data_IF_273330815762
#
_entry.id   IF_273330815762
#
_cell.length_a   1.000
_cell.length_b   1.000
_cell.length_c   1.000
_cell.angle_alpha   90.00
_cell.angle_beta   90.00
_cell.angle_gamma   90.00
#
_symmetry.space_group_name_H-M   'P 1'
#
loop_
_entity.id
_entity.type
_entity.pdbx_description
1 polymer ?
#
# COMPACT_ATOMS: atom_id res chain seq x y z
N UNK A 1 -2.14 -10.73 -1.61
CA UNK A 1 -3.38 -11.03 -0.93
C UNK A 1 -3.55 -9.53 -0.75
N UNK A 2 -4.88 -9.23 -0.84
CA UNK A 2 -5.24 -8.24 -0.42
C UNK A 2 -5.40 -7.61 1.03
N UNK A 3 -3.94 -7.43 2.01
CA UNK A 3 -4.13 -7.22 2.95
C UNK A 3 -5.12 -5.91 3.63
N UNK A 4 -5.66 -6.29 4.90
CA UNK A 4 -6.61 -5.41 5.39
C UNK A 4 -6.00 -4.66 6.61
N UNK A 5 -5.24 -5.43 7.54
CA UNK A 5 -4.70 -4.66 8.29
C UNK A 5 -2.86 -4.86 8.94
N UNK A 6 -2.87 -4.36 9.45
CA UNK A 6 -1.54 -4.42 9.93
C UNK A 6 -1.12 -5.92 10.80
N UNK A 7 -2.03 -6.68 11.68
CA UNK A 7 -2.05 -7.42 12.78
C UNK A 7 -2.49 -8.73 11.26
N UNK A 8 -3.30 -8.79 10.49
CA UNK A 8 -3.22 -9.52 9.34
C UNK A 8 -1.90 -9.62 8.67
N UNK A 9 -1.37 -8.21 8.22
CA UNK A 9 0.19 -8.86 7.74
C UNK A 9 1.00 -9.38 8.77
N UNK A 10 1.13 -9.48 9.50
CA UNK A 10 1.60 -10.46 10.70
C UNK A 10 1.29 -11.51 10.61
N UNK A 11 0.36 -11.90 10.46
CA UNK A 11 -0.20 -13.23 10.67
C UNK A 11 -0.34 -14.57 9.84
N UNK A 12 -0.38 -13.56 8.43
CA UNK A 12 -0.31 -13.80 6.85
C UNK A 12 0.78 -14.27 6.56
N UNK A 13 2.38 -13.65 6.95
CA UNK A 13 3.59 -13.57 6.53
C UNK A 13 4.61 -13.76 8.02
N UNK A 14 3.70 -14.75 8.76
CA UNK A 14 4.54 -15.38 9.89
C UNK A 14 5.48 -14.38 10.72
N UNK A 15 4.71 -12.92 10.55
CA UNK A 15 6.20 -11.82 11.69
C UNK A 15 5.49 -12.00 12.74
N UNK A 16 6.87 -11.93 13.36
CA UNK A 16 6.15 -11.56 15.20
C UNK A 16 6.40 -10.24 15.64
N UNK A 17 6.99 -9.44 15.50
CA UNK A 17 7.77 -7.92 15.02
C UNK A 17 8.35 -7.39 14.03
N UNK A 18 8.30 -6.50 13.37
CA UNK A 18 9.05 -5.50 12.66
C UNK A 18 10.11 -5.40 13.45
N UNK A 19 11.04 -4.74 12.17
CA UNK A 19 12.30 -4.21 12.68
C UNK A 19 12.03 -3.07 13.65
N UNK A 20 12.67 -2.79 14.70
CA UNK A 20 12.78 -1.73 15.98
C UNK A 20 12.91 -0.26 15.50
N UNK A 21 13.48 -0.32 14.43
CA UNK A 21 13.57 1.07 13.45
C UNK A 21 11.84 0.95 12.55
N UNK A 22 11.77 0.56 11.86
CA UNK A 22 10.20 0.29 11.39
C UNK A 22 9.24 0.92 12.75
N UNK A 23 9.10 0.01 13.52
CA UNK A 23 8.03 -0.15 14.21
C UNK A 23 8.11 1.23 15.05
N UNK A 24 9.18 1.99 15.65
CA UNK A 24 9.38 3.34 15.57
C UNK A 24 8.67 4.40 15.20
N UNK A 25 9.16 4.05 13.62
CA UNK A 25 8.67 5.02 12.77
C UNK A 25 7.04 5.03 12.41
N UNK A 26 6.67 3.85 12.32
CA UNK A 26 4.84 3.28 12.71
C UNK A 26 4.81 4.10 13.61
N UNK A 27 4.85 3.95 14.76
CA UNK A 27 3.96 4.60 16.33
C UNK A 27 4.50 6.17 15.85
N UNK A 28 5.38 6.76 15.53
CA UNK A 28 5.78 7.77 15.23
C UNK A 28 4.92 8.78 14.46
N UNK A 29 4.64 7.75 13.54
CA UNK A 29 3.08 7.95 11.97
C UNK A 29 1.75 8.41 12.84
N UNK A 30 1.19 6.93 13.95
CA UNK A 30 0.06 7.02 14.29
C UNK A 30 -0.22 7.69 15.42
N UNK A 31 0.64 7.95 15.96
CA UNK A 31 0.15 9.74 17.10
C UNK A 31 0.07 10.82 16.13
N UNK A 32 0.18 11.01 15.08
CA UNK A 32 0.17 12.19 14.18
C UNK A 32 -0.78 11.76 13.44
N UNK A 33 -1.07 10.84 12.61
CA UNK A 33 -1.77 10.20 11.68
C UNK A 33 -2.42 8.76 12.44
N UNK A 34 -3.74 8.91 12.95
CA UNK A 34 -4.53 7.74 13.48
C UNK A 34 -5.14 6.60 12.73
N UNK A 35 -5.23 7.02 11.47
CA UNK A 35 -5.74 6.19 10.44
C UNK A 35 -5.17 5.71 9.74
N UNK A 36 -4.34 4.46 9.30
CA UNK A 36 -3.32 4.16 8.47
C UNK A 36 -4.29 3.32 7.64
N UNK A 37 -3.69 3.18 6.25
CA UNK A 37 -4.54 2.24 5.27
C UNK A 37 -2.90 1.22 4.94
N UNK A 38 -2.96 -0.06 5.10
CA UNK A 38 -1.83 -0.82 4.87
C UNK A 38 -2.25 -1.26 3.29
N UNK A 39 -0.94 -2.11 2.99
CA UNK A 39 -1.21 -2.92 1.47
C UNK A 39 0.25 -3.07 1.44
N UNK A 40 -0.10 -4.25 0.53
CA UNK A 40 1.38 -5.27 -0.18
C UNK A 40 0.75 -4.72 -1.62
N UNK A 41 2.32 -4.75 -1.91
CA UNK A 41 2.27 -3.72 -3.77
C UNK A 41 3.60 -3.20 -3.71
N UNK A 42 3.78 -2.78 -5.37
CA UNK A 42 5.11 -2.16 -5.72
C UNK A 42 5.36 -0.94 -5.71
N UNK A 43 6.27 -0.61 -5.65
CA UNK A 43 6.57 1.17 -6.15
C UNK A 43 5.60 1.77 -7.07
N UNK A 44 5.22 1.28 -8.34
CA UNK A 44 4.31 1.51 -9.65
C UNK A 44 2.90 1.74 -8.78
N UNK A 45 2.35 0.31 -7.89
CA UNK A 45 1.06 0.62 -7.37
C UNK A 45 1.14 1.48 -6.13
N UNK A 46 2.33 2.16 -5.53
CA UNK A 46 1.84 3.33 -4.72
C UNK A 46 1.61 4.59 -5.55
N UNK A 47 2.80 4.81 -7.14
CA UNK A 47 2.53 5.84 -7.54
C UNK A 47 1.48 6.10 -8.20
N UNK A 48 0.66 4.81 -8.37
CA UNK A 48 -0.59 5.24 -9.03
C UNK A 48 -1.53 5.72 -7.84
N UNK A 49 -1.66 4.91 -6.84
CA UNK A 49 -2.39 5.75 -5.20
C UNK A 49 -2.34 7.13 -5.37
N UNK A 50 -0.51 7.74 -5.28
CA UNK A 50 -0.22 9.00 -5.04
C UNK A 50 -0.81 10.11 -6.14
N UNK A 51 -0.50 9.77 -7.31
CA UNK A 51 -1.47 10.40 -8.06
C UNK A 51 -2.75 10.58 -8.02
N UNK A 52 -3.26 9.75 -7.90
CA UNK A 52 -4.71 9.31 -7.64
C UNK A 52 -5.11 10.62 -6.68
N UNK A 53 -4.29 10.15 -5.03
CA UNK A 53 -4.30 11.50 -4.47
C UNK A 53 -4.35 12.91 -4.37
N UNK A 54 -3.54 12.93 -4.92
CA UNK A 54 -2.69 14.48 -5.27
C UNK A 54 -3.78 14.94 -5.98
N UNK A 55 -4.53 14.38 -7.24
CA UNK A 55 -5.92 14.82 -8.32
C UNK A 55 -7.12 15.41 -7.41
N UNK A 56 -7.49 14.02 -6.35
CA UNK A 56 -8.60 14.06 -5.98
C UNK A 56 -8.87 14.55 -4.63
N UNK A 57 -8.02 15.12 -3.82
CA UNK A 57 -7.98 14.95 -2.30
C UNK A 57 -7.65 16.55 -2.08
N UNK A 58 -6.32 16.87 -2.71
CA UNK A 58 -5.51 18.35 -3.07
C UNK A 58 -5.62 18.68 -1.64
N UNK A 59 -4.18 17.84 -1.02
CA UNK A 59 -3.45 18.15 -0.03
C UNK A 59 -2.04 17.75 -0.26
N UNK A 60 -1.23 17.65 0.22
CA UNK A 60 0.29 17.14 0.23
C UNK A 60 0.64 15.68 -0.14
N UNK A 61 2.07 15.00 -0.56
CA UNK A 61 2.26 13.92 -0.85
C UNK A 61 2.15 13.12 0.60
N UNK A 62 1.05 11.71 0.42
CA UNK A 62 0.74 11.29 1.12
C UNK A 62 1.49 10.81 2.34
N UNK A 63 1.61 10.99 3.27
CA UNK A 63 2.76 10.26 4.81
C UNK A 63 2.13 8.97 4.96
N UNK A 64 3.72 7.76 4.22
CA UNK A 64 3.64 6.95 4.79
C UNK A 64 5.06 6.19 4.79
N UNK A 65 4.62 5.16 4.89
CA UNK A 65 6.39 4.00 5.50
C UNK A 65 6.04 2.92 4.47
N UNK A 66 7.73 2.43 3.92
CA UNK A 66 7.29 1.41 3.04
C UNK A 66 8.71 0.08 4.16
N UNK A 67 7.69 -0.49 4.34
CA UNK A 67 8.71 -1.57 5.43
C UNK A 67 8.41 -3.04 4.76
N UNK A 68 9.38 -4.30 5.37
CA UNK A 68 8.88 -5.57 5.33
C UNK A 68 9.42 -6.16 3.61
N UNK A 69 10.41 -5.34 3.28
CA UNK A 69 10.67 -5.45 1.68
C UNK A 69 10.77 -6.79 1.40
N UNK A 70 9.79 -7.55 0.57
CA UNK A 70 10.24 -8.72 0.01
C UNK A 70 10.59 -9.33 -0.64
N UNK A 71 11.17 -8.29 -1.81
CA UNK A 71 11.70 -8.34 -3.14
C UNK A 71 12.25 -7.07 -3.79
N UNK A 72 12.65 -6.88 -4.66
CA UNK A 72 13.76 -5.45 -5.25
C UNK A 72 12.72 -4.26 -4.71
N UNK A 73 11.68 -4.02 -5.71
CA UNK A 73 10.53 -2.73 -4.86
C UNK A 73 9.36 -3.13 -4.80
N UNK A 74 9.56 -4.64 -4.22
CA UNK A 74 8.03 -5.05 -3.73
C UNK A 74 8.09 -4.74 -1.91
N UNK A 75 6.76 -4.72 -1.47
CA UNK A 75 7.15 -4.87 0.24
C UNK A 75 5.82 -4.31 0.73
N UNK A 76 5.60 -3.77 1.97
CA UNK A 76 4.36 -3.33 2.69
C UNK A 76 4.87 -1.98 2.34
N UNK A 77 3.46 -1.14 2.05
CA UNK A 77 3.45 0.46 2.32
C UNK A 77 1.78 0.74 2.93
N UNK A 78 2.17 1.66 4.33
CA UNK A 78 1.33 2.01 4.89
C UNK A 78 1.56 3.42 4.72
N UNK A 79 -0.27 3.79 4.49
CA UNK A 79 -0.28 5.33 4.22
C UNK A 79 -1.05 5.70 5.38
N UNK A 80 -0.74 6.85 6.13
CA UNK A 80 -1.23 7.57 7.10
C UNK A 80 -1.96 9.03 6.91
N UNK A 81 -3.52 8.74 7.55
CA UNK A 81 -4.51 9.80 7.36
C UNK A 81 -4.73 10.55 8.65
N UNK A 82 -5.23 11.89 8.93
CA UNK A 82 -6.01 12.61 9.89
C UNK A 82 -7.16 12.78 9.62
N UNK A 83 -7.96 11.91 8.54
CA UNK A 83 -9.30 11.81 8.49
C UNK A 83 -9.81 10.68 7.78
N UNK A 84 -10.81 9.93 8.87
CA UNK A 84 -10.75 8.23 8.83
C UNK A 84 -11.71 8.19 7.15
N UNK A 85 -12.21 9.21 6.74
CA UNK A 85 -13.02 9.27 5.85
C UNK A 85 -11.96 9.10 4.27
N UNK A 86 -10.80 9.84 4.14
CA UNK A 86 -9.85 9.59 3.36
C UNK A 86 -9.36 8.50 3.53
N UNK A 87 -8.81 7.67 4.97
CA UNK A 87 -8.45 6.35 4.93
C UNK A 87 -9.39 5.76 4.50
N UNK A 88 -10.59 5.41 4.74
CA UNK A 88 -11.50 4.76 3.75
C UNK A 88 -11.41 4.46 2.36
N UNK A 89 -11.63 5.82 2.23
CA UNK A 89 -12.14 5.97 0.25
C UNK A 89 -10.53 5.75 -0.34
N UNK A 90 -9.64 5.66 0.48
CA UNK A 90 -8.05 4.67 -0.07
C UNK A 90 -8.13 3.73 -0.19
N UNK A 91 -8.43 3.15 0.81
CA UNK A 91 -8.38 1.64 1.45
C UNK A 91 -9.54 0.90 0.05
N UNK A 92 -10.59 1.56 -0.37
CA UNK A 92 -11.36 1.12 -0.97
C UNK A 92 -11.04 1.20 -2.04
N UNK A 93 -10.23 1.92 -2.73
CA UNK A 93 -9.51 2.11 -4.48
C UNK A 93 -8.03 0.85 -4.23
N UNK A 94 -7.64 0.49 -3.33
CA UNK A 94 -6.14 -0.19 -3.30
C UNK A 94 -6.33 -1.28 -4.50
N UNK A 95 -7.71 -1.90 -4.54
CA UNK A 95 -8.19 -3.29 -5.14
C UNK A 95 -8.12 -2.67 -6.62
N UNK A 96 -7.99 -1.41 -6.89
CA UNK A 96 -7.96 -1.00 -8.57
C UNK A 96 -6.69 -0.52 -8.81
N UNK A 97 -5.88 -0.02 -7.84
CA UNK A 97 -4.33 -0.03 -8.52
C UNK A 97 -3.80 -1.09 -9.15
N UNK A 98 -3.06 -0.70 -10.12
CA UNK A 98 -2.30 -1.97 -10.59
C UNK A 98 -1.20 -1.03 -12.03
N UNK A 99 0.20 -1.88 -12.27
CA UNK A 99 0.88 -1.42 -12.77
C UNK A 99 0.90 -1.81 -14.19
N UNK A 100 0.92 -0.65 -15.54
CA UNK A 100 0.93 -0.72 -16.43
C UNK A 100 2.09 -1.15 -17.34
N UNK A 101 2.16 -1.92 -18.02
CA UNK A 101 3.85 -2.05 -18.54
C UNK A 101 3.71 -1.70 -19.96
N UNK A 102 5.16 -1.59 -20.88
CA UNK A 102 5.07 -0.64 -21.94
C UNK A 102 4.40 -1.57 -23.23
N UNK A 103 4.20 -3.06 -22.89
CA UNK A 103 3.14 -3.45 -23.86
C UNK A 103 1.79 -3.52 -23.81
N UNK A 104 1.72 -2.67 -22.83
CA UNK A 104 -0.24 -2.36 -22.46
C UNK A 104 -0.55 -3.67 -21.74
N UNK A 105 0.31 -4.22 -21.21
CA UNK A 105 -0.43 -5.24 -20.21
C UNK A 105 -0.10 -4.56 -18.75
N UNK A 106 -1.76 -4.95 -17.73
CA UNK A 106 -2.27 -4.38 -16.61
C UNK A 106 -1.53 -5.65 -15.98
N UNK A 107 -1.11 -5.48 -15.11
CA UNK A 107 -0.36 -6.45 -13.54
C UNK A 107 -1.01 -5.66 -12.13
N UNK A 108 -0.92 -6.76 -11.53
CA UNK A 108 -1.21 -6.22 -10.12
C UNK A 108 -0.54 -7.14 -9.32
N UNK A 109 0.53 -6.65 -8.75
CA UNK A 109 0.91 -7.68 -7.80
C UNK A 109 0.71 -8.36 -6.71
N UNK A 110 1.06 -9.86 -6.49
CA UNK A 110 -0.48 -10.54 -5.64
C UNK A 110 0.89 -11.40 -4.47
N UNK A 111 1.74 -10.56 -4.25
CA UNK A 111 2.91 -11.65 -3.70
C UNK A 111 3.99 -12.00 -4.12
N UNK A 112 5.11 -12.39 -3.72
CA UNK A 112 6.62 -12.49 -3.98
C UNK A 112 6.53 -13.05 -5.72
N UNK A 113 7.26 -11.61 -6.41
CA UNK A 113 6.78 -12.28 -8.03
C UNK A 113 5.88 -12.54 -8.86
N UNK A 114 4.35 -12.90 -8.07
CA UNK A 114 3.06 -13.41 -8.66
C UNK A 114 2.46 -11.68 -8.97
N UNK A 115 2.40 -11.70 -10.40
CA UNK A 115 1.49 -10.64 -11.23
C UNK A 115 0.79 -11.65 -12.32
N UNK A 116 -0.39 -10.78 -11.54
CA UNK A 116 -2.02 -11.29 -11.39
C UNK A 116 -1.99 -10.22 -12.91
N UNK A 117 -1.87 -11.03 -14.32
CA UNK A 117 -2.60 -10.47 -15.51
C UNK A 117 -4.43 -10.01 -15.17
N UNK A 118 -4.87 -8.15 -15.30
CA UNK A 118 -6.06 -7.77 -15.15
C UNK A 118 -6.50 -7.92 -16.49
N UNK A 119 -7.47 -8.97 -16.63
CA UNK A 119 -8.20 -9.45 -18.38
C UNK A 119 -8.97 -7.77 -18.34
N UNK A 120 -8.88 -7.37 -19.18
CA UNK A 120 -9.60 -6.40 -19.97
C UNK A 120 -11.32 -6.95 -19.58
N UNK A 121 -12.09 -6.87 -19.26
CA UNK A 121 -13.82 -7.12 -18.86
C UNK A 121 -13.93 -6.67 -20.69
N UNK A 122 -13.95 -8.00 -20.99
CA UNK A 122 -14.61 -7.75 -22.79
C UNK A 122 -15.92 -6.77 -22.69
#
# INVERSE_FOLDING_TARGET
>A
MLLRSFDEMLTAYGIDELEKSDQTDRLNMLIQFPYPVLFEGSYCEYDGIQNWYSQNIQTYSIPFLFYGKLDYDYGFFEFFFDDPAIAQRIAELIPGFYSIYPNGKRMRTAGYEMLIVLNEEK
#
